data_IF_953620013885
#
_entry.id   IF_953620013885
#
_cell.length_a   1.000
_cell.length_b   1.000
_cell.length_c   1.000
_cell.angle_alpha   90.00
_cell.angle_beta   90.00
_cell.angle_gamma   90.00
#
_symmetry.space_group_name_H-M   'P 1'
#
loop_
_entity.id
_entity.type
_entity.pdbx_description
1 polymer ?
#
# COMPACT_ATOMS: atom_id res chain seq x y z
N UNK A 1 23.42 16.83 -22.70
CA UNK A 1 22.93 17.49 -21.48
C UNK A 1 23.68 17.38 -20.11
N UNK A 2 23.99 18.51 -19.49
CA UNK A 2 25.23 18.47 -18.18
C UNK A 2 24.87 18.13 -16.98
N UNK A 3 25.69 17.46 -16.41
CA UNK A 3 25.93 16.49 -15.27
C UNK A 3 24.93 17.16 -14.18
N UNK A 4 24.55 18.50 -14.11
CA UNK A 4 23.55 19.18 -12.88
C UNK A 4 21.92 18.88 -13.62
N UNK A 5 22.07 18.88 -15.22
CA UNK A 5 20.64 19.36 -15.57
C UNK A 5 19.98 17.47 -15.64
N UNK A 6 21.04 16.59 -15.37
CA UNK A 6 20.96 15.04 -15.02
C UNK A 6 20.71 14.67 -13.82
N UNK A 7 21.38 15.70 -12.85
CA UNK A 7 21.42 15.58 -11.17
C UNK A 7 19.72 15.71 -10.40
N UNK A 8 19.18 17.19 -10.87
CA UNK A 8 18.11 17.97 -10.90
C UNK A 8 17.20 16.98 -11.00
N UNK A 9 17.46 16.45 -12.45
CA UNK A 9 15.53 15.25 -13.12
C UNK A 9 16.08 14.04 -12.03
N UNK A 10 17.10 13.53 -11.98
CA UNK A 10 17.21 12.82 -10.72
C UNK A 10 16.63 12.89 -9.69
N UNK A 11 16.88 14.09 -9.07
CA UNK A 11 16.17 14.37 -7.65
C UNK A 11 14.58 14.84 -7.82
N UNK A 12 14.25 15.53 -9.00
CA UNK A 12 13.03 15.69 -8.93
C UNK A 12 12.16 14.23 -9.02
N UNK A 13 12.46 13.09 -9.83
CA UNK A 13 11.86 12.24 -9.69
C UNK A 13 12.46 11.32 -8.74
N UNK A 14 13.10 10.94 -7.66
CA UNK A 14 12.99 10.82 -6.28
C UNK A 14 12.48 11.42 -5.28
N UNK A 15 12.07 13.17 -5.72
CA UNK A 15 10.75 13.52 -4.83
C UNK A 15 9.51 13.24 -5.20
N UNK A 16 9.07 12.85 -6.35
CA UNK A 16 8.17 12.83 -6.92
C UNK A 16 7.85 10.91 -6.54
N UNK A 17 8.66 10.29 -6.83
CA UNK A 17 8.60 8.75 -5.72
C UNK A 17 8.11 9.13 -4.52
N UNK A 18 8.58 9.73 -4.01
CA UNK A 18 8.84 9.84 -2.35
C UNK A 18 7.43 10.14 -1.92
N UNK A 19 6.83 11.71 -2.62
CA UNK A 19 5.58 11.86 -2.27
C UNK A 19 4.20 10.23 -2.93
N UNK A 20 4.56 10.03 -3.77
CA UNK A 20 3.30 8.72 -4.57
C UNK A 20 3.35 7.67 -3.23
N UNK A 21 4.88 7.56 -2.40
CA UNK A 21 4.89 6.06 -1.62
C UNK A 21 4.36 6.82 -0.39
N UNK A 22 4.53 7.58 0.36
CA UNK A 22 3.98 8.42 1.16
C UNK A 22 1.98 8.58 1.11
N UNK A 23 1.84 9.35 -0.21
CA UNK A 23 0.71 9.16 -0.44
C UNK A 23 -0.24 7.11 -0.59
N UNK A 24 0.69 6.54 -1.06
CA UNK A 24 0.45 5.20 -1.29
C UNK A 24 0.03 4.99 0.62
N UNK A 25 1.20 4.94 1.04
CA UNK A 25 0.98 4.40 2.75
C UNK A 25 0.09 5.16 3.34
N UNK A 26 -0.10 6.42 3.16
CA UNK A 26 -1.51 6.83 3.62
C UNK A 26 -2.92 6.22 3.37
N UNK A 27 -2.86 5.97 2.01
CA UNK A 27 -4.47 5.37 1.76
C UNK A 27 -4.55 3.88 2.32
N UNK A 28 -3.46 3.07 2.41
CA UNK A 28 -3.45 1.42 3.26
C UNK A 28 -3.14 1.91 4.62
N UNK A 29 -3.03 3.28 5.65
CA UNK A 29 -3.05 3.67 6.86
C UNK A 29 -1.76 2.84 7.51
N UNK A 30 -0.70 2.90 6.03
CA UNK A 30 0.92 2.04 7.32
C UNK A 30 1.43 2.88 7.03
N UNK A 31 2.63 2.81 7.60
CA UNK A 31 4.21 4.04 7.60
C UNK A 31 5.03 3.44 6.51
N UNK A 32 5.12 4.21 4.97
CA UNK A 32 5.37 4.09 4.36
C UNK A 32 7.00 5.10 4.12
N UNK A 33 7.96 4.53 4.56
CA UNK A 33 8.98 5.47 4.30
C UNK A 33 9.51 5.97 5.55
N UNK A 34 8.41 6.75 6.03
CA UNK A 34 8.33 7.53 7.48
C UNK A 34 7.54 7.09 8.30
N UNK A 35 8.17 6.66 9.16
CA UNK A 35 6.85 7.08 10.66
C UNK A 35 7.26 7.70 11.90
N UNK A 36 6.68 7.88 12.95
CA UNK A 36 6.89 8.83 14.27
C UNK A 36 6.03 7.84 15.34
N UNK A 37 7.19 8.14 16.77
CA UNK A 37 6.71 7.45 18.07
C UNK A 37 5.71 8.60 18.75
N UNK A 38 4.32 8.78 19.00
CA UNK A 38 3.61 9.25 19.35
C UNK A 38 4.16 10.06 21.22
N UNK A 39 4.16 8.56 21.42
CA UNK A 39 4.46 8.55 22.92
C UNK A 39 6.14 8.40 23.45
N UNK A 40 6.58 8.07 24.87
CA UNK A 40 7.58 8.27 25.21
C UNK A 40 8.12 6.57 25.93
N UNK A 41 7.32 5.53 25.04
CA UNK A 41 7.38 4.25 25.11
C UNK A 41 8.85 3.43 24.71
N UNK A 42 9.62 4.40 24.04
CA UNK A 42 10.71 4.12 22.68
C UNK A 42 12.17 4.65 23.09
N UNK A 43 11.52 5.53 24.43
CA UNK A 43 13.23 6.07 25.30
C UNK A 43 13.93 5.22 25.99
N UNK A 44 15.01 5.36 26.06
CA UNK A 44 15.63 6.88 25.24
C UNK A 44 16.32 6.23 23.71
N UNK A 45 15.52 5.50 22.99
CA UNK A 45 15.98 4.96 21.84
C UNK A 45 15.29 5.98 20.63
N UNK A 46 14.20 6.12 21.20
CA UNK A 46 13.17 7.50 20.32
C UNK A 46 12.74 8.15 21.35
N UNK A 47 12.92 9.26 20.93
CA UNK A 47 12.27 10.68 21.72
C UNK A 47 10.91 10.71 21.54
N UNK A 48 9.79 10.61 22.20
CA UNK A 48 8.49 11.13 21.97
C UNK A 48 8.25 12.42 20.75
N UNK A 49 7.55 11.98 19.84
CA UNK A 49 7.40 13.16 18.95
C UNK A 49 8.58 12.65 17.46
N UNK A 50 9.86 11.79 17.67
CA UNK A 50 10.85 11.93 16.64
C UNK A 50 10.01 11.09 15.66
N UNK A 51 10.45 11.35 14.43
CA UNK A 51 10.16 10.04 13.29
C UNK A 51 11.72 9.25 13.38
N UNK A 52 10.86 8.25 12.44
CA UNK A 52 11.89 7.19 11.69
C UNK A 52 11.86 6.64 10.64
N UNK A 53 12.65 5.95 10.08
CA UNK A 53 12.71 5.81 8.74
C UNK A 53 11.91 4.12 8.81
N UNK A 54 10.53 4.10 7.67
CA UNK A 54 10.15 2.68 8.15
C UNK A 54 9.96 2.37 7.07
N UNK A 55 10.99 0.56 6.63
CA UNK A 55 11.14 -0.05 5.80
C UNK A 55 9.63 -1.04 6.03
N UNK A 56 8.71 -0.79 5.06
CA UNK A 56 7.67 -1.95 4.68
C UNK A 56 7.88 -3.58 5.08
N UNK A 57 7.20 -4.16 5.78
CA UNK A 57 7.84 -5.24 5.80
C UNK A 57 7.47 -6.59 4.35
N UNK A 58 7.01 -5.92 3.48
CA UNK A 58 7.01 -6.17 2.13
C UNK A 58 7.98 -6.32 1.59
N UNK A 59 9.22 -5.45 2.05
CA UNK A 59 10.20 -5.34 1.70
C UNK A 59 11.51 -5.98 2.54
N UNK A 60 11.25 -6.18 4.07
CA UNK A 60 12.33 -6.65 5.09
C UNK A 60 12.53 -7.90 5.02
N UNK A 61 13.37 -8.23 5.63
CA UNK A 61 13.67 -9.97 6.11
C UNK A 61 13.02 -10.06 6.99
N UNK A 62 13.06 -11.58 7.47
CA UNK A 62 12.82 -11.97 8.68
C UNK A 62 12.75 -11.42 10.27
N UNK A 63 12.10 -11.41 11.15
CA UNK A 63 12.22 -10.20 12.23
C UNK A 63 13.22 -10.98 12.87
N UNK A 64 13.77 -10.45 13.83
CA UNK A 64 14.87 -11.08 14.94
C UNK A 64 14.78 -10.21 16.39
N UNK A 65 15.68 -11.32 17.40
CA UNK A 65 15.78 -10.45 18.74
C UNK A 65 16.40 -9.12 18.44
N UNK A 66 15.92 -7.85 19.46
CA UNK A 66 16.45 -6.46 18.87
C UNK A 66 15.95 -6.02 17.70
N UNK A 67 14.82 -6.20 16.79
CA UNK A 67 14.47 -5.38 15.62
C UNK A 67 13.25 -4.48 16.11
N UNK A 68 13.25 -3.14 15.78
CA UNK A 68 12.05 -1.93 16.43
C UNK A 68 11.29 -2.91 15.05
N UNK A 69 9.73 -3.08 15.43
CA UNK A 69 9.18 -2.85 14.63
C UNK A 69 7.64 -1.93 14.84
N UNK A 70 7.06 -1.86 13.67
CA UNK A 70 5.67 -1.47 13.64
C UNK A 70 4.31 -2.52 13.43
N UNK A 71 3.56 -2.24 14.24
CA UNK A 71 3.00 -3.54 14.22
C UNK A 71 1.10 -3.22 14.60
N UNK A 72 0.17 -3.91 14.30
CA UNK A 72 -1.10 -3.43 14.80
C UNK A 72 -1.40 -4.11 15.99
N UNK A 73 -1.39 -3.71 17.25
CA UNK A 73 -1.67 -3.86 18.44
C UNK A 73 -3.54 -4.02 18.69
N UNK A 74 -4.24 -5.22 19.41
CA UNK A 74 -5.20 -5.21 20.03
C UNK A 74 -5.58 -4.37 20.99
N UNK A 75 -4.63 -4.61 21.77
CA UNK A 75 -5.45 -4.51 23.14
C UNK A 75 -4.33 -2.96 23.73
N UNK A 76 -3.48 -2.80 23.04
CA UNK A 76 -2.64 -1.96 23.81
C UNK A 76 -2.77 -0.05 23.21
N UNK A 77 -2.91 0.35 24.25
CA UNK A 77 -3.27 1.83 24.36
C UNK A 77 -5.05 1.95 23.13
N UNK A 78 -5.88 0.99 23.27
CA UNK A 78 -6.75 0.71 23.07
C UNK A 78 -7.08 0.45 21.21
N UNK A 79 -5.51 -0.20 21.20
CA UNK A 79 -5.52 -0.59 19.89
C UNK A 79 -4.67 0.20 18.89
N UNK A 80 -4.61 -0.30 17.54
CA UNK A 80 -4.07 -0.09 16.45
C UNK A 80 -2.17 0.03 16.23
N UNK A 81 -1.64 1.40 15.54
CA UNK A 81 -0.15 0.38 14.97
C UNK A 81 0.28 1.33 15.98
N UNK A 82 1.37 0.22 16.63
CA UNK A 82 2.59 0.78 17.93
C UNK A 82 3.60 0.32 17.23
N UNK A 83 4.82 0.76 18.04
CA UNK A 83 6.35 0.19 17.62
C UNK A 83 6.93 0.63 18.83
N UNK A 84 7.39 -0.58 18.81
CA UNK A 84 7.95 -1.53 19.25
C UNK A 84 9.39 -2.36 19.50
N UNK A 85 9.77 -2.78 20.39
CA UNK A 85 11.35 -3.91 19.95
C UNK A 85 10.91 -5.18 20.53
N UNK A 86 11.21 -6.14 19.53
CA UNK A 86 11.50 -7.16 19.61
C UNK A 86 12.46 -7.52 20.55
N UNK A 87 11.98 -8.50 21.67
CA UNK A 87 13.14 -9.13 22.89
C UNK A 87 13.05 -10.21 22.93
N UNK A 88 12.20 -11.53 22.08
CA UNK A 88 12.20 -12.57 21.69
C UNK A 88 11.02 -13.12 21.08
N UNK A 89 11.20 -14.71 20.42
CA UNK A 89 10.72 -15.05 19.49
C UNK A 89 9.88 -16.35 20.30
N UNK A 90 9.02 -16.96 20.01
CA UNK A 90 8.33 -18.08 20.82
C UNK A 90 7.15 -18.93 19.25
N UNK A 91 7.22 -19.69 19.53
CA UNK A 91 6.13 -20.61 18.59
C UNK A 91 4.81 -19.95 18.50
N UNK A 92 4.02 -18.64 19.49
CA UNK A 92 3.11 -18.14 18.76
C UNK A 92 3.58 -16.72 18.36
N UNK A 93 4.32 -16.46 17.93
CA UNK A 93 5.13 -15.00 17.66
C UNK A 93 5.92 -14.14 18.61
N UNK A 94 6.20 -12.99 18.07
CA UNK A 94 7.02 -12.48 18.85
C UNK A 94 6.76 -11.77 20.35
N UNK A 95 7.82 -11.88 20.81
CA UNK A 95 7.47 -10.93 22.54
C UNK A 95 8.42 -9.65 21.92
N UNK A 96 7.08 -8.31 22.35
CA UNK A 96 7.52 -6.88 22.01
C UNK A 96 7.34 -6.08 23.42
N UNK A 97 8.28 -5.04 23.52
CA UNK A 97 8.23 -4.29 24.84
C UNK A 97 8.77 -3.16 23.93
N UNK A 98 8.34 -1.81 24.15
CA UNK A 98 8.52 -0.44 24.24
C UNK A 98 9.88 -0.14 24.99
N UNK A 99 11.43 -0.03 24.81
CA UNK A 99 12.35 0.37 25.23
C UNK A 99 12.34 0.93 26.91
N UNK A 100 11.47 1.87 27.14
CA UNK A 100 10.89 2.41 28.15
C UNK A 100 10.19 1.69 29.46
N UNK A 101 9.00 1.08 28.56
CA UNK A 101 8.82 -0.05 29.16
C UNK A 101 9.39 -0.89 30.43
N UNK A 102 8.67 -1.60 31.84
CA UNK A 102 9.60 -2.11 32.63
C UNK A 102 9.50 -3.83 32.22
N UNK A 103 8.25 -3.96 31.64
CA UNK A 103 7.86 -5.53 31.18
C UNK A 103 7.28 -5.42 30.12
N UNK A 104 7.25 -6.96 29.31
CA UNK A 104 6.62 -6.44 27.66
C UNK A 104 5.54 -6.67 27.92
N UNK A 105 4.95 -6.08 26.42
CA UNK A 105 3.81 -6.23 26.18
C UNK A 105 2.95 -7.38 26.42
N UNK A 106 3.26 -8.49 26.35
CA UNK A 106 3.09 -10.07 26.42
C UNK A 106 2.50 -10.39 27.68
N UNK A 107 3.34 -9.45 29.06
CA UNK A 107 3.09 -9.40 30.84
C UNK A 107 1.69 -8.82 30.50
N UNK A 108 0.95 -8.00 29.63
CA UNK A 108 -0.32 -7.84 29.64
C UNK A 108 -1.36 -8.41 28.93
N UNK A 109 -2.14 -7.20 28.25
CA UNK A 109 -3.43 -8.10 27.73
C UNK A 109 -3.66 -8.49 26.19
N UNK A 110 -2.00 -7.67 25.95
CA UNK A 110 -1.66 -7.70 24.09
C UNK A 110 -1.04 -9.51 24.07
N UNK A 111 -1.91 -10.19 22.96
CA UNK A 111 -1.61 -11.55 22.64
C UNK A 111 -0.07 -11.56 21.64
N UNK A 112 0.60 -12.25 21.87
CA UNK A 112 1.88 -12.66 20.78
C UNK A 112 1.96 -11.75 19.34
N UNK A 113 2.95 -10.91 19.04
CA UNK A 113 2.54 -10.33 17.33
C UNK A 113 3.12 -11.07 16.60
N UNK A 114 2.31 -11.16 15.38
CA UNK A 114 2.63 -12.08 14.77
C UNK A 114 2.95 -11.67 13.36
N UNK A 115 3.46 -12.36 12.07
CA UNK A 115 4.29 -11.73 10.97
C UNK A 115 3.34 -10.94 10.21
N UNK A 116 2.06 -11.30 10.28
CA UNK A 116 0.24 -11.17 9.88
C UNK A 116 0.48 -9.59 10.95
N UNK A 117 0.67 -9.33 11.71
CA UNK A 117 0.10 -7.79 12.56
C UNK A 117 1.26 -6.88 12.17
N UNK A 118 2.33 -7.55 12.05
CA UNK A 118 4.04 -6.07 11.21
C UNK A 118 3.65 -5.82 9.88
N UNK A 119 3.78 -4.45 10.24
CA UNK A 119 3.64 -3.64 9.30
C UNK A 119 4.68 -2.73 8.72
N UNK A 120 5.89 -2.52 9.47
CA UNK A 120 7.46 -2.49 8.94
C UNK A 120 7.73 -2.84 10.12
N UNK A 121 9.58 -2.48 9.75
CA UNK A 121 10.76 -2.41 10.26
C UNK A 121 11.12 -1.48 10.08
N UNK A 122 11.69 -0.75 11.74
CA UNK A 122 12.44 0.80 11.67
C UNK A 122 13.90 0.11 11.09
N UNK A 123 14.29 1.19 10.48
CA UNK A 123 15.70 0.93 9.83
C UNK A 123 16.72 1.03 10.88
N UNK A 124 17.81 -0.02 10.93
CA UNK A 124 18.53 -0.05 12.06
C UNK A 124 20.05 -0.13 11.43
N UNK A 125 21.03 1.00 12.16
CA UNK A 125 22.40 0.87 11.45
C UNK A 125 23.02 0.76 12.99
N UNK A 126 23.78 -0.78 12.61
CA UNK A 126 24.70 -1.14 14.09
C UNK A 126 23.87 -1.51 15.48
N UNK A 127 22.49 -1.13 15.02
CA UNK A 127 21.58 -1.60 15.95
C UNK A 127 21.05 -0.18 16.86
N UNK A 128 21.28 1.01 16.31
CA UNK A 128 20.86 1.96 16.63
C UNK A 128 19.26 2.36 15.05
N UNK A 129 18.33 2.83 15.95
CA UNK A 129 17.65 3.09 14.82
C UNK A 129 17.78 4.54 14.21
N UNK A 130 17.45 4.50 13.22
CA UNK A 130 17.82 6.24 12.37
C UNK A 130 16.77 6.87 12.92
N UNK A 131 16.96 7.66 13.31
CA UNK A 131 15.50 8.58 13.57
C UNK A 131 15.99 9.90 13.34
N UNK A 132 14.91 10.87 12.85
CA UNK A 132 14.76 12.13 12.62
C UNK A 132 14.19 12.86 13.37
N UNK A 133 14.93 13.74 14.29
CA UNK A 133 14.38 14.18 15.28
C UNK A 133 12.96 15.38 15.37
N UNK A 134 12.17 15.48 15.87
CA UNK A 134 10.84 16.32 16.18
C UNK A 134 9.64 16.11 14.75
N UNK A 135 10.42 15.19 13.51
CA UNK A 135 9.32 14.55 12.49
C UNK A 135 8.41 14.71 13.08
N UNK A 136 7.69 13.69 13.91
CA UNK A 136 6.40 13.59 14.43
C UNK A 136 5.46 14.64 14.86
N UNK A 137 6.23 15.25 15.85
CA UNK A 137 6.24 16.82 16.28
C UNK A 137 5.95 17.54 15.48
N UNK A 138 6.46 18.05 14.13
CA UNK A 138 6.28 19.16 12.87
C UNK A 138 4.90 18.01 12.19
N UNK A 139 4.66 17.04 12.27
CA UNK A 139 3.67 16.09 11.35
C UNK A 139 2.55 16.47 12.33
N UNK A 140 2.15 16.07 13.70
CA UNK A 140 1.28 16.43 14.48
C UNK A 140 0.92 18.02 14.63
N UNK A 141 1.91 18.63 14.34
CA UNK A 141 1.39 19.99 14.12
C UNK A 141 1.08 21.34 13.39
N UNK A 142 1.29 20.33 11.93
CA UNK A 142 0.54 20.55 11.26
C UNK A 142 -1.17 19.91 10.98
N UNK A 143 -1.07 18.70 11.55
CA UNK A 143 -2.39 17.84 11.58
C UNK A 143 -3.17 18.99 12.69
N UNK A 144 -2.97 19.25 13.65
CA UNK A 144 -3.57 20.00 14.69
C UNK A 144 -4.23 21.69 13.75
N UNK A 145 -3.07 21.88 13.06
CA UNK A 145 -3.45 23.30 12.63
C UNK A 145 -4.59 23.28 11.62
N UNK A 146 -4.28 22.08 10.68
CA UNK A 146 -5.38 21.92 9.60
C UNK A 146 -6.56 21.73 10.39
N UNK A 147 -6.90 20.66 11.11
CA UNK A 147 -7.95 20.17 12.18
C UNK A 147 -8.53 21.33 12.45
N UNK A 148 -8.17 22.63 13.35
CA UNK A 148 -8.48 23.31 13.70
C UNK A 148 -8.82 24.42 12.41
N UNK A 149 -8.12 24.68 11.33
CA UNK A 149 -8.55 25.19 10.10
C UNK A 149 -9.93 24.61 9.66
N UNK A 150 -10.41 23.41 9.44
CA UNK A 150 -11.02 22.76 8.76
C UNK A 150 -12.35 23.20 9.94
N UNK A 151 -12.00 22.86 10.87
CA UNK A 151 -13.23 23.22 12.10
C UNK A 151 -13.80 24.24 12.23
N UNK A 152 -13.39 25.14 12.28
CA UNK A 152 -13.64 26.21 11.87
C UNK A 152 -14.37 26.93 10.62
N UNK A 153 -14.15 26.15 9.48
CA UNK A 153 -14.15 26.91 8.17
C UNK A 153 -15.77 25.53 7.84
N UNK A 154 -15.55 24.29 8.08
CA UNK A 154 -16.32 23.46 7.39
C UNK A 154 -17.77 23.90 8.22
N UNK A 155 -18.28 24.25 9.46
CA UNK A 155 -19.70 24.74 9.82
C UNK A 155 -19.99 25.72 8.82
N UNK A 156 -19.08 26.73 8.77
CA UNK A 156 -19.34 27.98 8.30
C UNK A 156 -19.67 27.80 6.39
N UNK A 157 -19.47 25.92 5.77
CA UNK A 157 -19.21 26.29 4.66
C UNK A 157 -20.38 25.21 4.20
N UNK A 158 -20.94 24.63 5.43
CA UNK A 158 -21.96 23.93 5.42
C UNK A 158 -21.26 22.10 5.07
N UNK A 159 -20.36 22.22 5.60
CA UNK A 159 -19.34 20.80 5.04
C UNK A 159 -19.31 19.65 6.28
N UNK A 160 -20.27 20.00 7.04
CA UNK A 160 -20.66 19.29 8.24
C UNK A 160 -19.95 17.55 8.26
N UNK A 161 -19.46 16.80 8.31
CA UNK A 161 -19.45 15.48 7.94
C UNK A 161 -20.42 14.90 8.64
N UNK A 162 -21.53 14.72 8.72
CA UNK A 162 -22.33 13.59 8.97
C UNK A 162 -21.78 12.28 8.38
N UNK A 163 -21.99 11.22 8.64
CA UNK A 163 -21.83 9.88 8.37
C UNK A 163 -22.21 9.34 7.32
N UNK A 164 -23.51 9.81 7.08
CA UNK A 164 -24.78 8.87 6.05
C UNK A 164 -24.64 9.26 4.75
N UNK A 165 -24.44 10.68 4.34
CA UNK A 165 -24.45 11.19 2.86
C UNK A 165 -23.42 12.13 2.27
N UNK A 166 -23.10 12.14 1.40
CA UNK A 166 -22.30 13.34 0.05
C UNK A 166 -21.05 13.74 0.20
N UNK A 167 -20.26 12.34 1.03
CA UNK A 167 -18.63 12.76 0.67
C UNK A 167 -18.08 13.02 -0.38
N UNK A 168 -18.38 13.19 -1.78
CA UNK A 168 -17.98 13.16 -3.01
C UNK A 168 -17.65 14.82 -2.76
N UNK A 169 -18.45 15.44 -2.70
CA UNK A 169 -18.69 17.25 -3.01
C UNK A 169 -17.29 17.73 -1.75
N UNK A 170 -17.42 17.54 -0.42
CA UNK A 170 -16.24 17.48 0.59
C UNK A 170 -15.07 17.07 0.10
N UNK A 171 -15.10 16.11 -0.55
CA UNK A 171 -13.33 15.68 -0.86
C UNK A 171 -12.91 15.97 -2.55
N UNK A 172 -13.80 16.72 -3.22
CA UNK A 172 -13.68 17.71 -4.62
C UNK A 172 -12.79 19.48 -3.85
N UNK A 173 -13.93 19.50 -2.72
CA UNK A 173 -13.08 20.84 -2.26
C UNK A 173 -12.01 21.06 -1.14
N UNK A 174 -12.04 19.90 -0.49
CA UNK A 174 -10.56 19.45 -0.17
C UNK A 174 -9.27 19.00 -1.19
N UNK A 175 -9.86 18.62 -1.95
CA UNK A 175 -8.58 18.22 -2.81
C UNK A 175 -8.25 19.98 -3.47
N UNK A 176 -9.13 20.68 -4.15
CA UNK A 176 -9.52 21.98 -4.82
C UNK A 176 -8.76 22.52 -3.61
N UNK A 177 -8.89 22.79 -2.62
CA UNK A 177 -8.06 23.62 -1.55
C UNK A 177 -6.59 23.38 -1.38
N UNK A 178 -6.17 21.90 -1.53
CA UNK A 178 -4.80 21.03 -0.82
C UNK A 178 -4.24 21.29 -2.76
N UNK A 179 -4.75 21.60 -3.57
CA UNK A 179 -4.01 21.69 -5.02
C UNK A 179 -3.69 23.03 -5.26
N UNK A 180 -4.48 23.97 -4.33
CA UNK A 180 -4.34 25.53 -4.33
C UNK A 180 -3.38 26.23 -3.25
N UNK A 181 -3.18 25.40 -2.50
CA UNK A 181 -1.94 25.36 -1.46
C UNK A 181 -0.78 24.75 -1.54
N UNK A 182 -0.95 23.69 -2.05
CA UNK A 182 0.30 23.25 -3.10
C UNK A 182 0.84 24.09 -4.35
N UNK A 183 0.35 24.51 -5.17
CA UNK A 183 0.65 26.06 -6.39
C UNK A 183 1.73 26.99 -5.67
N UNK A 184 0.73 27.26 -4.24
CA UNK A 184 1.40 28.25 -3.11
C UNK A 184 2.53 28.51 -2.85
N UNK A 185 2.70 26.97 -2.20
CA UNK A 185 3.89 26.48 -1.48
C UNK A 185 5.05 26.23 -2.56
N UNK A 186 4.84 25.90 -3.61
CA UNK A 186 5.31 25.59 -4.97
C UNK A 186 5.72 26.85 -5.27
N UNK A 187 5.16 27.92 -5.83
CA UNK A 187 5.73 29.29 -5.94
C UNK A 187 6.51 29.96 -4.87
N UNK A 188 6.34 29.48 -3.57
CA UNK A 188 7.28 30.08 -2.42
C UNK A 188 8.97 29.74 -2.40
N UNK A 189 8.71 28.14 -2.86
CA UNK A 189 10.14 27.70 -2.71
C UNK A 189 10.80 27.19 -3.86
N UNK A 190 10.00 27.81 -4.49
CA UNK A 190 10.29 27.13 -6.22
C UNK A 190 11.49 28.42 -6.68
N UNK A 191 12.32 27.93 -7.34
CA UNK A 191 13.53 28.82 -7.53
C UNK A 191 13.63 30.05 -8.62
N UNK A 192 13.46 31.18 -7.51
CA UNK A 192 13.21 32.74 -8.36
C UNK A 192 13.98 32.96 -9.24
N UNK A 193 13.83 32.34 -10.48
CA UNK A 193 14.54 32.55 -11.86
C UNK A 193 13.89 31.95 -13.11
N UNK A 194 12.59 32.80 -13.43
CA UNK A 194 12.48 32.90 -15.37
C UNK A 194 13.70 33.06 -16.14
N UNK A 195 14.75 32.30 -16.63
CA UNK A 195 15.36 32.03 -17.87
C UNK A 195 14.53 32.44 -18.88
N UNK A 196 14.20 33.06 -19.84
CA UNK A 196 13.75 33.26 -20.72
C UNK A 196 15.20 33.19 -21.82
N UNK A 197 15.89 31.74 -22.00
CA UNK A 197 16.46 31.85 -23.13
C UNK A 197 16.10 31.06 -24.45
N UNK A 198 15.48 31.51 -25.39
CA UNK A 198 15.17 30.73 -26.24
C UNK A 198 15.73 30.61 -27.18
N UNK A 199 15.97 29.33 -26.90
CA UNK A 199 16.45 28.60 -28.20
C UNK A 199 15.74 28.02 -28.73
N UNK A 200 16.08 27.90 -30.40
CA UNK A 200 15.27 27.62 -31.56
C UNK A 200 15.13 25.97 -31.54
N UNK A 201 14.17 25.12 -31.16
CA UNK A 201 14.19 23.85 -31.19
C UNK A 201 12.61 23.73 -30.80
N UNK A 202 11.54 23.51 -32.29
CA UNK A 202 10.52 23.07 -32.41
C UNK A 202 9.37 23.39 -31.05
N UNK A 203 8.50 24.04 -31.47
CA UNK A 203 6.88 24.20 -30.54
C UNK A 203 6.23 22.78 -30.86
N UNK A 204 5.56 22.36 -30.14
CA UNK A 204 4.55 21.44 -29.58
C UNK A 204 5.08 20.09 -30.16
N UNK A 205 5.66 19.67 -29.29
CA UNK A 205 6.36 18.80 -28.56
C UNK A 205 6.25 18.54 -27.35
N UNK A 206 5.12 18.43 -26.51
CA UNK A 206 4.70 18.10 -25.65
C UNK A 206 4.64 16.60 -26.31
N UNK A 207 5.74 16.13 -25.49
CA UNK A 207 6.41 14.69 -26.31
C UNK A 207 5.41 13.92 -25.99
N UNK A 208 5.02 13.18 -27.31
CA UNK A 208 4.49 11.79 -27.36
C UNK A 208 4.57 10.75 -26.04
N UNK A 209 5.78 10.45 -26.00
CA UNK A 209 6.56 10.19 -24.79
C UNK A 209 5.72 10.30 -22.93
N UNK A 210 5.86 12.02 -22.94
CA UNK A 210 4.93 12.46 -21.89
C UNK A 210 3.84 12.00 -21.76
N UNK A 211 2.90 12.18 -23.01
CA UNK A 211 1.56 11.73 -22.33
C UNK A 211 1.45 10.25 -22.64
N UNK A 212 1.55 9.45 -23.55
CA UNK A 212 2.31 7.92 -22.63
C UNK A 212 2.46 7.56 -21.37
N UNK A 213 3.58 8.04 -21.09
CA UNK A 213 4.12 7.81 -19.84
C UNK A 213 3.10 8.20 -18.70
N UNK A 214 1.97 9.09 -19.20
CA UNK A 214 1.27 9.89 -18.19
C UNK A 214 0.28 8.58 -18.22
N UNK A 215 -0.20 8.05 -19.07
CA UNK A 215 -1.03 6.86 -19.23
C UNK A 215 -0.95 5.85 -18.62
N UNK A 216 0.27 5.43 -18.97
CA UNK A 216 0.99 4.23 -18.26
C UNK A 216 0.89 4.08 -16.66
N UNK A 217 1.20 5.77 -16.24
CA UNK A 217 1.34 5.72 -14.75
C UNK A 217 -0.03 5.83 -13.94
N UNK A 218 -1.12 6.30 -14.71
CA UNK A 218 -2.55 6.32 -14.51
C UNK A 218 -2.43 4.66 -14.28
N UNK A 219 -2.58 3.93 -15.37
CA UNK A 219 -3.04 2.52 -15.81
C UNK A 219 -2.43 1.51 -14.67
N UNK A 220 -1.29 1.42 -14.18
CA UNK A 220 -0.17 0.56 -13.65
C UNK A 220 -0.55 1.12 -11.91
N UNK A 221 -1.05 2.41 -11.51
CA UNK A 221 -1.40 2.76 -10.49
C UNK A 221 -2.59 2.19 -9.92
N UNK A 222 -4.18 2.24 -10.75
CA UNK A 222 -4.84 1.39 -11.08
C UNK A 222 -5.18 0.31 -10.75
N UNK A 223 -4.28 -0.28 -11.91
CA UNK A 223 -3.55 -1.95 -11.49
C UNK A 223 -3.18 -2.79 -10.62
N UNK A 224 -2.35 -1.52 -10.06
CA UNK A 224 -1.31 -2.25 -8.22
C UNK A 224 -2.59 -1.81 -7.48
N UNK A 225 -2.98 -0.74 -7.33
CA UNK A 225 -4.46 -0.42 -6.41
C UNK A 225 -5.53 -1.60 -6.44
N UNK A 226 -5.52 -2.04 -7.50
CA UNK A 226 -6.52 -3.27 -7.88
C UNK A 226 -6.20 -4.60 -7.11
N UNK A 227 -4.69 -5.10 -7.45
CA UNK A 227 -4.08 -5.83 -6.37
C UNK A 227 -3.92 -5.86 -4.98
N UNK A 228 -3.45 -4.50 -4.81
CA UNK A 228 -2.87 -4.06 -3.41
C UNK A 228 -4.25 -3.86 -2.57
N UNK A 229 -5.18 -3.14 -2.70
CA UNK A 229 -6.22 -2.48 -1.37
C UNK A 229 -7.07 -3.47 -1.04
N UNK A 230 -7.28 -4.85 -1.94
CA UNK A 230 -7.95 -5.78 -1.38
C UNK A 230 -7.38 -6.81 -0.96
N UNK A 231 -5.84 -6.84 -0.99
CA UNK A 231 -5.50 -7.40 -0.02
C UNK A 231 -4.73 -7.41 1.42
N UNK A 232 -4.36 -8.21 2.10
CA UNK A 232 -4.66 -8.13 3.38
C UNK A 232 -4.52 -9.28 4.30
N UNK A 233 -3.97 -8.91 5.38
CA UNK A 233 -4.22 -10.22 6.48
C UNK A 233 -5.43 -10.18 6.99
N UNK A 234 -6.41 -11.29 7.08
CA UNK A 234 -7.62 -11.85 8.31
C UNK A 234 -6.93 -12.43 9.55
N UNK A 235 -7.89 -11.89 10.36
CA UNK A 235 -7.07 -12.43 11.62
C UNK A 235 -8.37 -13.49 12.19
N UNK A 236 -7.96 -14.28 12.72
CA UNK A 236 -8.85 -15.32 13.57
C UNK A 236 -8.65 -15.65 15.41
N UNK A 237 -9.70 -15.71 15.85
CA UNK A 237 -9.69 -15.42 17.06
C UNK A 237 -10.18 -17.08 17.05
N UNK A 238 -8.87 -17.99 18.40
CA UNK A 238 -9.13 -19.37 18.69
C UNK A 238 -8.92 -19.42 20.04
N UNK A 239 -9.91 -20.42 20.53
CA UNK A 239 -10.21 -20.45 22.03
C UNK A 239 -9.83 -22.14 22.15
N UNK A 240 -8.58 -22.57 22.93
CA UNK A 240 -8.63 -23.90 22.93
C UNK A 240 -8.63 -24.61 24.34
N UNK A 241 -10.23 -25.40 23.82
CA UNK A 241 -10.52 -25.27 25.56
C UNK A 241 -10.89 -26.79 25.92
N UNK A 242 -11.00 -27.26 26.97
CA UNK A 242 -11.34 -29.12 27.44
C UNK A 242 -12.77 -29.22 27.25
N UNK A 243 -13.71 -27.87 27.15
CA UNK A 243 -15.46 -27.92 26.47
C UNK A 243 -15.40 -26.97 25.46
N UNK A 244 -15.28 -27.84 24.11
CA UNK A 244 -15.72 -27.05 23.06
C UNK A 244 -17.05 -26.68 22.89
N UNK A 245 -17.38 -26.20 22.06
CA UNK A 245 -18.62 -25.77 21.57
C UNK A 245 -18.85 -26.06 20.11
N UNK A 246 -19.73 -25.90 19.97
CA UNK A 246 -20.22 -25.80 18.22
C UNK A 246 -19.50 -24.92 17.40
N UNK A 247 -19.13 -23.76 17.55
CA UNK A 247 -18.52 -22.96 17.16
C UNK A 247 -17.25 -23.24 16.69
N UNK A 248 -16.32 -23.66 15.38
CA UNK A 248 -15.38 -23.68 14.79
C UNK A 248 -14.40 -22.81 14.95
N UNK A 249 -14.48 -22.08 15.89
CA UNK A 249 -13.33 -21.17 16.72
C UNK A 249 -13.01 -21.73 17.92
N UNK A 250 -13.68 -22.40 18.75
CA UNK A 250 -13.42 -22.73 20.05
C UNK A 250 -13.61 -24.66 20.05
N UNK A 251 -12.08 -24.67 20.48
CA UNK A 251 -11.53 -26.39 19.79
C UNK A 251 -11.14 -26.74 20.74
N UNK A 252 -10.95 -28.08 21.41
CA UNK A 252 -10.43 -28.53 21.83
C UNK A 252 -9.04 -28.91 21.69
N UNK A 253 -8.03 -28.86 22.78
CA UNK A 253 -6.53 -29.03 22.72
C UNK A 253 -6.08 -30.21 21.65
N UNK A 254 -5.17 -29.65 20.59
CA UNK A 254 -4.77 -30.48 19.07
C UNK A 254 -6.51 -30.48 18.08
N UNK A 255 -6.93 -30.42 18.38
CA UNK A 255 -8.23 -30.64 17.25
C UNK A 255 -8.34 -29.23 16.23
N UNK A 256 -8.83 -29.68 14.93
CA UNK A 256 -8.78 -28.89 14.13
C UNK A 256 -10.31 -28.54 13.51
N UNK A 257 -10.57 -26.98 13.68
CA UNK A 257 -11.68 -26.37 13.46
C UNK A 257 -11.77 -26.23 11.45
N UNK A 258 -12.79 -25.91 10.91
CA UNK A 258 -13.22 -25.34 9.50
C UNK A 258 -14.13 -24.17 9.32
N UNK A 259 -13.24 -23.53 8.73
CA UNK A 259 -14.16 -22.20 8.35
C UNK A 259 -14.13 -22.05 6.75
N UNK A 260 -15.17 -21.82 6.31
CA UNK A 260 -15.12 -21.36 4.75
C UNK A 260 -15.34 -19.93 4.81
N UNK A 261 -14.39 -19.59 3.71
CA UNK A 261 -14.46 -17.84 3.92
C UNK A 261 -15.05 -17.51 2.23
N UNK A 262 -15.46 -16.99 1.79
CA UNK A 262 -15.73 -16.34 0.29
C UNK A 262 -14.78 -15.58 0.04
N UNK A 263 -14.37 -15.65 -1.55
CA UNK A 263 -13.36 -14.56 -1.88
C UNK A 263 -13.84 -13.97 -2.91
N UNK A 264 -14.88 -12.89 -2.60
CA UNK A 264 -15.35 -12.03 -3.94
C UNK A 264 -14.24 -11.40 -5.24
N UNK A 265 -14.88 -10.99 -6.33
CA UNK A 265 -14.26 -10.31 -7.00
C UNK A 265 -15.18 -9.33 -7.99
N UNK A 266 -15.16 -7.99 -7.53
CA UNK A 266 -16.29 -7.50 -8.34
C UNK A 266 -15.31 -6.66 -9.39
N UNK A 267 -14.51 -7.29 -9.90
CA UNK A 267 -13.45 -6.64 -10.96
C UNK A 267 -13.76 -6.75 -11.95
N UNK A 268 -13.45 -5.96 -12.97
CA UNK A 268 -13.82 -6.43 -14.75
C UNK A 268 -12.73 -7.24 -15.26
N UNK A 269 -11.87 -8.35 -14.46
CA UNK A 269 -10.95 -9.19 -14.67
C UNK A 269 -11.07 -10.34 -13.95
N UNK A 270 -10.16 -11.30 -14.33
CA UNK A 270 -10.23 -12.09 -13.18
C UNK A 270 -9.16 -11.96 -12.74
N UNK A 271 -8.77 -12.64 -11.34
CA UNK A 271 -8.14 -12.48 -10.38
C UNK A 271 -7.68 -13.76 -9.97
N UNK A 272 -6.23 -13.78 -9.80
CA UNK A 272 -5.64 -15.09 -8.53
C UNK A 272 -5.10 -14.91 -7.29
N UNK A 273 -6.09 -15.27 -6.66
CA UNK A 273 -5.57 -15.11 -5.06
C UNK A 273 -5.14 -16.23 -4.90
N UNK A 274 -3.98 -15.50 -4.01
CA UNK A 274 -2.99 -16.96 -3.04
C UNK A 274 -3.26 -16.88 -1.64
N UNK A 275 -3.30 -17.38 -0.84
CA UNK A 275 -3.51 -17.69 0.67
C UNK A 275 -2.24 -18.08 1.11
N UNK A 276 -1.90 -17.20 2.31
CA UNK A 276 -0.50 -17.51 2.87
C UNK A 276 -0.94 -17.89 4.30
N UNK A 277 -0.23 -18.68 4.97
CA UNK A 277 -0.17 -18.73 6.65
C UNK A 277 0.60 -17.43 7.25
N UNK A 278 0.24 -16.78 7.99
CA UNK A 278 0.97 -15.53 8.90
C UNK A 278 1.06 -16.03 10.31
N UNK A 279 0.63 -16.92 10.71
CA UNK A 279 0.91 -17.80 12.11
C UNK A 279 1.07 -18.85 12.09
N UNK A 280 1.56 -20.05 12.69
CA UNK A 280 1.74 -21.10 12.98
C UNK A 280 -0.04 -21.68 13.30
N UNK A 281 0.11 -22.90 12.86
CA UNK A 281 -1.15 -24.06 12.92
C UNK A 281 -2.11 -23.25 12.37
N UNK A 282 -2.68 -23.01 11.00
CA UNK A 282 -3.17 -22.15 9.89
C UNK A 282 -2.91 -23.18 8.56
N UNK A 283 -4.11 -23.52 7.72
CA UNK A 283 -3.50 -24.15 6.55
C UNK A 283 -5.10 -23.73 5.90
N UNK A 284 -5.35 -23.79 4.37
CA UNK A 284 -6.19 -22.98 3.48
C UNK A 284 -6.04 -23.75 2.51
N UNK A 285 -7.14 -24.72 1.90
CA UNK A 285 -7.31 -25.39 0.56
C UNK A 285 -8.72 -24.57 -0.28
N UNK A 286 -8.40 -24.53 -1.30
CA UNK A 286 -6.97 -24.52 -2.12
C UNK A 286 -6.17 -23.39 -1.50
N UNK A 287 -4.87 -23.72 -1.15
CA UNK A 287 -4.02 -22.59 -1.42
C UNK A 287 -3.68 -21.14 -2.34
N UNK A 288 -4.04 -21.86 -3.49
CA UNK A 288 -4.50 -20.38 -4.58
C UNK A 288 -5.52 -20.57 -4.90
N UNK A 289 -6.29 -20.11 -5.50
CA UNK A 289 -7.70 -20.14 -6.44
C UNK A 289 -7.40 -18.83 -7.46
N UNK A 290 -8.24 -19.30 -8.39
CA UNK A 290 -8.51 -18.29 -9.83
C UNK A 290 -10.21 -17.75 -10.00
N UNK A 291 -10.54 -16.36 -9.49
CA UNK A 291 -12.00 -16.17 -8.84
C UNK A 291 -12.34 -15.32 -10.40
N UNK A 292 -13.22 -15.52 -11.32
CA UNK A 292 -13.67 -15.07 -12.67
C UNK A 292 -14.30 -13.68 -11.93
N UNK A 293 -14.76 -13.00 -13.41
CA UNK A 293 -15.04 -11.91 -12.99
C UNK A 293 -16.20 -10.99 -12.45
N UNK A 294 -16.45 -10.78 -11.60
CA UNK A 294 -17.62 -10.86 -10.52
C UNK A 294 -18.18 -11.77 -10.23
N UNK A 295 -17.94 -12.95 -9.48
CA UNK A 295 -17.90 -13.90 -9.30
C UNK A 295 -17.26 -14.11 -8.00
N UNK A 296 -17.60 -15.00 -6.97
CA UNK A 296 -17.30 -15.01 -5.69
C UNK A 296 -16.31 -16.78 -5.76
N UNK A 297 -15.29 -17.21 -5.31
CA UNK A 297 -14.80 -18.58 -4.89
C UNK A 297 -14.92 -18.89 -3.59
N UNK A 298 -14.72 -19.81 -3.19
CA UNK A 298 -14.61 -20.49 -1.68
C UNK A 298 -13.75 -20.66 -1.61
N UNK A 299 -13.08 -21.04 -0.35
CA UNK A 299 -12.09 -21.11 0.75
C UNK A 299 -11.56 -21.94 1.85
N UNK A 300 -11.62 -22.86 2.14
CA UNK A 300 -11.65 -23.37 3.74
C UNK A 300 -10.20 -23.17 4.59
N UNK A 301 -10.55 -22.48 5.68
CA UNK A 301 -9.16 -22.20 6.34
C UNK A 301 -9.71 -23.04 7.60
N UNK A 302 -8.33 -23.84 7.66
CA UNK A 302 -8.15 -24.98 8.88
C UNK A 302 -7.33 -24.27 9.68
N UNK A 303 -7.60 -24.37 11.16
CA UNK A 303 -7.31 -23.52 12.28
C UNK A 303 -7.15 -24.97 13.15
N UNK A 304 -5.54 -24.85 13.83
CA UNK A 304 -5.66 -26.02 15.07
C UNK A 304 -5.20 -25.53 15.97
N UNK A 305 -5.56 -26.17 16.76
CA UNK A 305 -5.87 -25.88 18.51
C UNK A 305 -4.56 -26.16 19.26
N UNK A 306 -3.90 -25.08 19.86
CA UNK A 306 -2.53 -25.53 20.45
C UNK A 306 -3.15 -26.67 21.53
N UNK A 307 -2.03 -27.45 22.20
CA UNK A 307 -2.03 -27.89 23.06
C UNK A 307 -2.43 -27.67 24.52
N UNK A 308 -2.05 -26.80 24.68
CA UNK A 308 -2.17 -25.94 25.24
C UNK A 308 -3.47 -25.23 25.59
N UNK A 309 -4.26 -25.11 26.68
CA UNK A 309 -5.58 -24.04 26.82
C UNK A 309 -5.19 -22.64 27.24
N UNK A 310 -6.06 -22.07 26.08
CA UNK A 310 -5.78 -20.32 25.91
C UNK A 310 -6.21 -19.92 24.96
N UNK A 311 -6.28 -18.97 24.66
CA UNK A 311 -6.58 -17.40 23.81
C UNK A 311 -5.54 -17.30 22.94
N UNK A 312 -5.92 -17.40 21.53
CA UNK A 312 -5.05 -17.66 20.45
C UNK A 312 -5.18 -16.85 19.09
N UNK A 313 -4.38 -16.04 18.38
CA UNK A 313 -4.82 -16.08 17.22
C UNK A 313 -4.29 -16.36 15.81
N UNK A 314 -4.67 -15.96 14.98
CA UNK A 314 -4.20 -16.30 14.28
C UNK A 314 -4.79 -16.06 12.60
N UNK A 315 -3.09 -15.78 12.10
CA UNK A 315 -3.22 -14.59 11.03
C UNK A 315 -3.73 -15.06 9.33
N UNK A 316 -4.32 -15.30 8.68
CA UNK A 316 -4.29 -15.52 6.82
C UNK A 316 -4.13 -14.61 6.05
N UNK A 317 -3.22 -14.37 5.42
CA UNK A 317 -2.78 -13.42 4.70
C UNK A 317 -3.39 -14.00 2.99
N UNK A 318 -3.57 -13.03 2.31
CA UNK A 318 -4.49 -12.94 1.02
C UNK A 318 -3.71 -11.67 -0.05
N UNK A 319 -3.40 -12.50 -1.09
CA UNK A 319 -2.63 -11.43 -2.00
C UNK A 319 -3.57 -11.67 -2.98
N UNK A 320 -4.04 -10.55 -4.21
CA UNK A 320 -4.61 -10.80 -5.17
C UNK A 320 -3.59 -10.35 -6.61
N UNK A 321 -3.60 -11.05 -7.54
CA UNK A 321 -3.14 -10.68 -8.83
C UNK A 321 -3.93 -11.00 -10.14
N UNK A 322 -4.36 -9.41 -11.25
CA UNK A 322 -4.71 -9.78 -12.12
C UNK A 322 -4.65 -10.56 -12.58
N UNK A 323 -5.29 -11.83 -13.40
CA UNK A 323 -5.41 -12.77 -14.32
C UNK A 323 -4.67 -11.94 -15.67
N UNK A 324 -3.90 -11.74 -16.07
CA UNK A 324 -3.14 -11.36 -17.52
C UNK A 324 -1.83 -12.21 -17.45
N UNK A 325 -1.49 -13.24 -16.81
CA UNK A 325 -0.58 -14.43 -17.06
C UNK A 325 -1.30 -15.62 -16.60
N UNK A 326 -0.37 -16.70 -17.19
CA UNK A 326 -1.09 -17.53 -16.40
C UNK A 326 -1.27 -18.13 -15.40
N UNK A 327 -1.92 -18.64 -14.18
CA UNK A 327 -1.63 -18.76 -13.12
C UNK A 327 -0.48 -19.12 -12.49
N UNK A 328 -0.31 -20.42 -12.66
CA UNK A 328 1.01 -20.85 -12.12
C UNK A 328 2.48 -20.45 -12.26
N UNK A 329 1.88 -19.10 -13.53
CA UNK A 329 3.74 -18.47 -13.67
C UNK A 329 3.28 -17.14 -12.21
N UNK A 330 1.93 -16.62 -11.90
CA UNK A 330 1.50 -15.83 -10.62
C UNK A 330 2.53 -16.48 -9.82
N UNK A 331 1.86 -17.61 -9.61
CA UNK A 331 1.52 -18.48 -8.00
C UNK A 331 3.50 -18.75 -7.83
N UNK A 332 4.11 -19.09 -9.26
CA UNK A 332 5.43 -18.98 -8.57
C UNK A 332 6.15 -17.71 -8.64
N UNK A 333 6.10 -16.72 -9.02
CA UNK A 333 6.29 -15.57 -9.24
C UNK A 333 5.96 -15.20 -7.88
N UNK A 334 4.97 -14.79 -7.30
CA UNK A 334 4.55 -14.56 -5.73
C UNK A 334 5.70 -15.77 -4.62
N UNK A 335 6.00 -16.80 -5.01
CA UNK A 335 6.99 -17.57 -4.23
C UNK A 335 8.18 -16.85 -4.28
N UNK A 336 8.45 -16.57 -5.44
CA UNK A 336 9.97 -16.03 -5.29
C UNK A 336 9.66 -14.34 -4.18
N UNK A 337 8.61 -13.08 -4.52
CA UNK A 337 8.30 -12.49 -4.33
C UNK A 337 6.47 -11.52 -4.26
N UNK A 338 6.33 -11.15 -3.37
CA UNK A 338 4.75 -10.78 -3.73
C UNK A 338 4.88 -9.16 -4.95
N UNK A 339 5.85 -8.37 -4.62
CA UNK A 339 5.95 -7.45 -5.53
C UNK A 339 6.73 -7.91 -6.97
N UNK A 340 7.42 -9.41 -6.94
CA UNK A 340 7.68 -9.38 -8.34
C UNK A 340 6.40 -9.71 -9.22
N UNK A 341 5.40 -10.65 -8.61
CA UNK A 341 4.18 -11.30 -9.31
C UNK A 341 3.80 -9.65 -9.57
N UNK A 342 3.49 -8.88 -8.84
CA UNK A 342 2.85 -7.30 -8.98
C UNK A 342 3.31 -6.94 -10.61
N UNK A 343 4.98 -6.84 -10.17
CA UNK A 343 5.96 -5.85 -11.24
C UNK A 343 5.82 -6.91 -12.52
N UNK A 344 5.28 -8.10 -12.59
CA UNK A 344 5.44 -9.03 -13.68
C UNK A 344 3.91 -8.43 -14.58
N UNK A 345 2.66 -8.84 -13.97
CA UNK A 345 1.43 -8.38 -13.65
C UNK A 345 1.24 -7.13 -14.69
N UNK A 346 1.98 -6.01 -14.34
CA UNK A 346 2.69 -4.15 -14.20
C UNK A 346 3.45 -4.36 -16.03
N UNK A 347 4.43 -5.12 -16.28
CA UNK A 347 4.79 -5.36 -16.86
C UNK A 347 4.06 -5.97 -18.16
N UNK A 348 3.23 -6.59 -17.91
CA UNK A 348 2.08 -6.90 -19.07
C UNK A 348 1.37 -5.95 -19.45
N UNK A 349 0.93 -5.18 -18.85
CA UNK A 349 -0.09 -4.59 -19.02
C UNK A 349 0.43 -3.25 -19.70
N UNK A 350 1.78 -2.55 -19.34
CA UNK A 350 2.62 -1.71 -20.12
C UNK A 350 2.84 -2.06 -21.30
N UNK A 351 3.61 -3.47 -21.43
CA UNK A 351 3.84 -3.88 -22.84
C UNK A 351 2.51 -3.99 -23.52
N UNK A 352 1.61 -4.34 -23.43
CA UNK A 352 0.79 -4.19 -24.29
C UNK A 352 0.00 -3.29 -24.63
N UNK A 353 -0.38 -2.19 -23.42
CA UNK A 353 -0.44 -0.63 -23.85
C UNK A 353 0.21 0.12 -24.65
N UNK A 354 1.96 0.25 -24.67
CA UNK A 354 2.69 0.63 -25.66
C UNK A 354 2.22 -0.37 -26.63
N UNK A 355 2.01 -1.51 -26.97
CA UNK A 355 2.03 -2.07 -28.50
C UNK A 355 0.75 -1.47 -29.16
N UNK A 356 -0.09 -1.40 -28.21
CA UNK A 356 -1.72 -0.76 -29.04
C UNK A 356 -1.18 0.43 -29.38
N UNK A 357 -0.23 1.37 -28.27
CA UNK A 357 -0.58 2.80 -29.02
C UNK A 357 0.72 2.92 -30.12
N UNK A 358 1.28 2.43 -29.83
CA UNK A 358 2.27 2.62 -30.95
C UNK A 358 1.90 1.71 -32.77
N UNK A 359 1.34 0.50 -32.56
CA UNK A 359 0.47 0.05 -33.41
C UNK A 359 -0.95 1.43 -34.07
N UNK A 360 -1.71 1.65 -33.18
CA UNK A 360 -2.56 2.98 -33.40
C UNK A 360 -2.16 3.72 -33.73
N UNK A 361 -1.30 4.57 -33.52
CA UNK A 361 -0.68 6.08 -33.52
C UNK A 361 0.99 5.91 -34.51
N UNK A 362 1.88 5.15 -34.36
CA UNK A 362 2.84 4.83 -34.49
C UNK A 362 3.92 4.95 -33.53
N UNK A 363 5.18 5.33 -34.36
CA UNK A 363 5.82 6.32 -33.42
C UNK A 363 6.69 7.48 -33.88
N UNK A 364 5.52 8.21 -34.29
CA UNK A 364 5.58 9.48 -35.10
C UNK A 364 4.90 10.25 -34.28
N UNK A 365 5.22 11.60 -33.96
CA UNK A 365 4.80 12.58 -33.38
C UNK A 365 3.11 12.85 -33.55
N UNK A 366 2.52 12.83 -32.60
CA UNK A 366 0.77 12.93 -32.36
C UNK A 366 0.86 14.33 -32.89
N UNK A 367 0.87 14.60 -34.54
CA UNK A 367 0.34 15.47 -35.53
C UNK A 367 -1.30 16.01 -34.57
N UNK A 368 -1.40 16.63 -33.60
CA UNK A 368 -2.60 17.54 -33.50
C UNK A 368 -2.80 18.41 -34.39
N UNK A 369 -2.89 18.30 -35.93
CA UNK A 369 -3.14 18.82 -36.82
C UNK A 369 -5.08 19.94 -36.26
N UNK A 370 -4.90 21.13 -35.86
CA UNK A 370 -6.42 22.09 -36.02
C UNK A 370 -6.82 21.83 -37.13
N UNK A 371 -8.05 21.04 -36.74
CA UNK A 371 -8.86 20.12 -38.03
C UNK A 371 -9.29 21.70 -39.22
N UNK A 372 -8.85 21.66 -40.34
CA UNK A 372 -9.37 21.96 -41.37
C UNK A 372 -10.24 20.73 -41.56
N UNK A 373 -12.07 20.84 -41.57
CA UNK A 373 -12.80 20.13 -42.27
C UNK A 373 -12.74 18.39 -43.22
N UNK A 374 -13.42 17.65 -42.07
CA UNK A 374 -14.23 16.97 -42.68
C UNK A 374 -13.23 15.56 -43.46
N UNK A 375 -12.72 14.34 -42.30
CA UNK A 375 -12.27 13.16 -43.52
C UNK A 375 -13.07 11.85 -42.05
N UNK A 376 -14.24 10.88 -42.29
CA UNK A 376 -14.93 10.35 -41.24
C UNK A 376 -13.25 9.28 -40.77
N UNK A 377 -13.85 8.86 -39.42
CA UNK A 377 -12.77 8.03 -38.43
C UNK A 377 -12.66 6.33 -39.61
N UNK A 378 -13.89 5.79 -40.02
CA UNK A 378 -14.34 5.09 -40.71
C UNK A 378 -13.59 4.75 -41.93
N UNK A 379 -13.03 6.01 -42.61
CA UNK A 379 -12.21 5.97 -43.93
C UNK A 379 -11.09 5.75 -43.62
N UNK A 380 -10.16 6.45 -42.76
CA UNK A 380 -9.01 6.15 -42.12
C UNK A 380 -8.71 4.89 -41.68
N UNK A 381 -9.45 3.94 -40.94
CA UNK A 381 -9.58 2.52 -40.82
C UNK A 381 -9.66 1.85 -41.98
N UNK A 382 -10.20 2.02 -43.12
CA UNK A 382 -10.43 1.49 -43.98
C UNK A 382 -9.14 1.57 -45.08
N UNK A 383 -8.57 2.70 -44.99
CA UNK A 383 -7.44 2.69 -45.83
C UNK A 383 -5.96 1.93 -44.95
N UNK A 384 -6.26 2.37 -44.02
CA UNK A 384 -4.85 1.07 -42.78
C UNK A 384 -5.31 0.15 -43.33
N UNK A 385 -6.27 -0.80 -42.94
CA UNK A 385 -6.00 -2.56 -43.59
C UNK A 385 -6.31 -2.69 -44.71
N UNK A 386 -6.95 -2.05 -45.75
CA UNK A 386 -6.05 -2.28 -47.17
C UNK A 386 -4.64 -2.00 -47.72
N UNK A 387 -3.81 -1.61 -46.70
CA UNK A 387 -2.56 -1.51 -46.61
C UNK A 387 -1.13 -3.22 -46.36
N UNK A 388 -2.47 -3.98 -45.49
CA UNK A 388 -1.88 -5.14 -45.35
C UNK A 388 -2.38 -6.24 -45.90
N UNK A 389 -3.60 -6.14 -46.29
CA UNK A 389 -4.19 -7.02 -47.87
C UNK A 389 -3.58 -6.45 -48.89
#
# INVERSE_FOLDING_TARGET
MTSATLLKRVFGVVVALAIVLLLIGQLLGQPILLGYVATGSMEPTMNAGDGFVAIPSAVTGSVSDGDVVVFDARELHGGGLTTHRVVGETSEGYVTKGDANPFTDQDGSEPHVTDGQIVAKAWQVNGEVVTIPHLGTAIMGVHHTVESVVGTIAPILGLTTSPDSEGIGSLLVAVGVALLGFGVLLERLGPGQRDKTRSRSRENVLAFWTTLGLVLLVFVTFATAAMVIPAGTTEYELVSTETPEENPQILAPGETGELTRTVDNAGYLPIVVVHEARSNNVETDPPWQTVGLRSSGETTVFLTAPETTGEYTRHVGEHRYLAVLPPSLLVWLHGLHPLVAIAAVNGVIVGVTVTIVLVVFGRGDLRLRSAGTHVSLSTRLARRLRKWL
#
